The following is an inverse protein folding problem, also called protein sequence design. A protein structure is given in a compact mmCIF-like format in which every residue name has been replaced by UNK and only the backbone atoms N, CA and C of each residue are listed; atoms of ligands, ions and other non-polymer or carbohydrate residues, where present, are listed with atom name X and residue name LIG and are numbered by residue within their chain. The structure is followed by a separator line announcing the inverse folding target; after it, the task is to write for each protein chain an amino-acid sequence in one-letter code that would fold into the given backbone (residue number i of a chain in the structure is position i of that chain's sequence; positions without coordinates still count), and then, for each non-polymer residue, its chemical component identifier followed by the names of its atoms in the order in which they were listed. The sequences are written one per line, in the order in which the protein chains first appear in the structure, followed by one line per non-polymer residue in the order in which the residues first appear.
data_IF_374600899796
#
_entry.id   IF_374600899796
#
_cell.length_a   1.000
_cell.length_b   1.000
_cell.length_c   1.000
_cell.angle_alpha   90.00
_cell.angle_beta   90.00
_cell.angle_gamma   90.00
#
_symmetry.space_group_name_H-M   'P 1'
#
loop_
_entity.id
_entity.type
_entity.pdbx_description
1 polymer ?
#
# COMPACT_ATOMS: atom_id res chain seq x y z
N UNK A 1 12.20 10.04 -0.65
CA UNK A 1 10.74 9.72 -1.45
C UNK A 1 10.47 8.33 -2.04
N UNK A 2 9.59 7.41 -1.72
CA UNK A 2 9.40 6.42 -1.87
C UNK A 2 8.62 6.35 -3.52
N UNK A 3 9.71 6.37 -4.35
CA UNK A 3 9.36 6.37 -5.56
C UNK A 3 8.36 6.10 -6.50
N UNK A 4 7.80 5.30 -6.15
CA UNK A 4 6.46 4.70 -6.69
C UNK A 4 5.35 3.79 -6.18
N UNK A 5 4.86 5.29 -4.52
CA UNK A 5 3.89 4.58 -4.01
C UNK A 5 2.65 5.38 -4.96
N UNK A 6 1.22 4.32 -5.29
CA UNK A 6 0.71 4.99 -5.86
C UNK A 6 -0.95 4.73 -4.98
N UNK A 7 -1.67 5.83 -5.23
CA UNK A 7 -2.65 5.97 -3.96
C UNK A 7 -4.08 6.14 -5.30
N UNK A 8 -4.58 4.98 -5.52
CA UNK A 8 -5.78 4.43 -5.95
C UNK A 8 -6.70 5.04 -5.72
N UNK A 9 -6.76 5.95 -4.44
CA UNK A 9 -8.23 6.69 -4.23
C UNK A 9 -7.83 8.76 -3.87
N UNK A 10 -8.41 9.25 -4.46
CA UNK A 10 -8.19 10.83 -4.49
C UNK A 10 -8.72 11.39 -3.48
N UNK A 11 -9.70 10.65 -2.47
CA UNK A 11 -9.69 11.11 -0.89
C UNK A 11 -8.50 10.74 0.05
N UNK A 12 -7.16 9.81 -0.21
CA UNK A 12 -5.97 9.90 0.29
C UNK A 12 -5.44 11.16 1.07
N UNK A 13 -5.22 11.27 2.11
CA UNK A 13 -4.49 12.64 2.54
C UNK A 13 -3.40 13.01 1.62
N UNK A 14 -2.50 11.73 1.14
CA UNK A 14 -1.51 11.99 1.13
C UNK A 14 -1.55 11.79 -0.68
N UNK A 15 -2.47 11.92 -1.21
CA UNK A 15 -2.72 11.99 -2.97
C UNK A 15 -1.97 12.97 -3.67
N UNK A 16 -1.49 12.83 -4.55
CA UNK A 16 -0.35 13.68 -5.43
C UNK A 16 -1.07 13.53 -6.69
N UNK A 17 -0.73 14.47 -7.52
CA UNK A 17 -1.12 14.61 -8.85
C UNK A 17 -0.69 13.42 -9.73
N UNK A 18 -1.61 12.87 -10.83
CA UNK A 18 -0.98 11.52 -11.38
C UNK A 18 -0.96 10.00 -10.41
N UNK A 19 -1.86 10.18 -9.13
CA UNK A 19 -1.91 9.18 -8.78
C UNK A 19 -0.81 8.62 -7.98
N UNK A 20 0.19 9.90 -7.58
CA UNK A 20 1.16 9.83 -6.87
C UNK A 20 0.85 9.41 -5.23
N UNK A 21 1.57 8.86 -4.48
CA UNK A 21 1.13 8.61 -2.71
C UNK A 21 2.60 9.59 -2.25
N UNK A 22 2.37 10.61 -1.43
CA UNK A 22 3.57 11.87 -0.81
C UNK A 22 3.78 10.89 0.49
N UNK A 23 3.13 9.93 0.78
CA UNK A 23 3.52 9.54 2.17
C UNK A 23 4.82 8.64 2.44
N UNK A 24 5.70 9.04 3.51
CA UNK A 24 7.14 8.81 3.89
C UNK A 24 7.22 7.02 3.63
N UNK A 25 5.85 6.72 4.35
CA UNK A 25 6.36 5.56 4.38
C UNK A 25 4.87 4.59 4.26
N UNK A 26 4.83 3.69 4.15
CA UNK A 26 3.93 2.44 3.98
C UNK A 26 3.55 1.99 5.51
N UNK A 27 2.25 1.60 5.39
CA UNK A 27 2.30 0.09 6.94
C UNK A 27 1.13 -0.68 6.48
N UNK A 28 1.39 -2.05 5.73
CA UNK A 28 0.90 -2.98 5.34
C UNK A 28 0.19 -4.04 6.21
N UNK A 29 -0.90 -4.50 6.51
CA UNK A 29 -1.58 -4.97 7.84
C UNK A 29 -2.44 -6.38 7.09
N UNK A 30 -2.34 -7.26 7.38
CA UNK A 30 -3.13 -8.17 7.46
C UNK A 30 -4.68 -8.17 7.77
N UNK A 31 -5.70 -8.48 7.33
CA UNK A 31 -7.11 -8.48 8.04
C UNK A 31 -7.26 -9.89 8.52
N UNK A 32 -6.72 -10.60 8.70
CA UNK A 32 -6.77 -11.95 9.14
C UNK A 32 -5.29 -12.65 9.99
N UNK A 33 -4.92 -12.01 11.25
CA UNK A 33 -3.80 -12.36 11.80
C UNK A 33 -2.32 -11.72 11.65
N UNK A 34 -1.79 -12.44 11.96
CA UNK A 34 -0.13 -11.34 11.76
C UNK A 34 0.54 -11.55 10.55
N UNK A 35 -0.18 -12.33 9.50
CA UNK A 35 0.55 -13.17 8.57
C UNK A 35 -0.49 -13.31 7.30
N UNK A 36 0.27 -12.03 6.35
CA UNK A 36 -0.41 -12.36 5.25
C UNK A 36 -0.19 -13.84 3.72
N UNK A 37 -1.12 -13.88 3.55
CA UNK A 37 -1.08 -15.24 2.73
C UNK A 37 -0.76 -14.84 0.99
N UNK A 38 -1.49 -13.58 0.72
CA UNK A 38 -1.79 -13.23 -0.64
C UNK A 38 -1.80 -11.61 -0.75
N UNK A 39 -2.35 -11.12 -1.77
CA UNK A 39 -2.59 -9.37 -1.84
C UNK A 39 -3.67 -9.02 -1.14
N UNK A 40 -5.06 -10.02 -1.33
CA UNK A 40 -6.24 -9.64 -0.95
C UNK A 40 -6.62 -9.51 0.59
N UNK A 41 -5.46 -10.30 1.02
CA UNK A 41 -5.30 -9.93 2.93
C UNK A 41 -4.61 -8.37 3.46
N UNK A 42 -4.31 -7.57 2.30
CA UNK A 42 -3.55 -6.59 2.75
C UNK A 42 -3.79 -5.71 2.16
N UNK A 43 -4.66 -5.28 1.23
CA UNK A 43 -4.93 -4.22 -0.05
C UNK A 43 -3.66 -3.72 -0.78
N UNK A 44 -2.05 -4.27 -0.33
CA UNK A 44 -1.52 -3.41 -0.75
C UNK A 44 -1.06 -4.31 -1.88
N UNK A 45 -1.62 -4.11 -3.13
CA UNK A 45 -1.67 -4.82 -4.81
C UNK A 45 -0.04 -5.45 -5.10
N UNK A 46 0.84 -4.73 -4.74
CA UNK A 46 2.20 -5.07 -4.80
C UNK A 46 2.88 -6.32 -3.98
N UNK A 47 2.14 -6.87 -2.92
CA UNK A 47 2.74 -7.29 -1.79
C UNK A 47 2.85 -8.62 -2.27
N UNK A 48 4.16 -8.64 -1.95
CA UNK A 48 4.60 -10.07 -2.15
C UNK A 48 5.02 -11.14 -0.77
N UNK A 49 5.08 -12.21 -0.55
CA UNK A 49 5.23 -13.20 0.45
C UNK A 49 6.90 -13.09 0.79
N UNK A 50 7.45 -12.89 1.58
CA UNK A 50 8.87 -13.15 1.62
C UNK A 50 9.26 -14.56 1.63
N UNK A 51 10.32 -14.75 1.16
CA UNK A 51 10.49 -16.09 1.29
C UNK A 51 10.85 -16.33 2.32
#
# INVERSE_FOLDING_TARGET
MAQDVLCEVHNCHYWEDGNLCNADKIYVVSHQGEKASNVHETDCKTFEKAH
#
